data_IF_298453868440
#
_entry.id   IF_298453868440
#
_cell.length_a   1.000
_cell.length_b   1.000
_cell.length_c   1.000
_cell.angle_alpha   90.00
_cell.angle_beta   90.00
_cell.angle_gamma   90.00
#
_symmetry.space_group_name_H-M   'P 1'
#
loop_
_entity.id
_entity.type
_entity.pdbx_description
1 polymer ?
#
# COMPACT_ATOMS: atom_id res chain seq x y z
N UNK A 1 -3.27 -5.13 10.03
CA UNK A 1 -3.67 -3.72 10.41
C UNK A 1 -3.49 -2.96 8.87
N UNK A 2 -2.34 -2.73 8.12
CA UNK A 2 -2.11 -2.19 6.89
C UNK A 2 -2.75 -2.32 6.09
N UNK A 3 -3.42 -3.23 5.50
CA UNK A 3 -4.19 -3.75 4.09
C UNK A 3 -5.35 -3.40 4.23
N UNK A 4 -5.84 -3.00 5.24
CA UNK A 4 -7.29 -1.80 5.04
C UNK A 4 -7.30 -0.70 4.92
N UNK A 5 -5.91 0.62 4.90
CA UNK A 5 -6.21 1.80 4.04
C UNK A 5 -5.96 1.17 2.74
N UNK A 6 -4.98 0.26 2.20
CA UNK A 6 -4.95 -0.28 0.47
C UNK A 6 -6.05 -0.54 0.08
N UNK A 7 -7.04 -1.75 0.64
CA UNK A 7 -8.39 -1.80 -0.11
C UNK A 7 -9.26 -0.91 -0.12
N UNK A 8 -9.40 0.29 0.85
CA UNK A 8 -9.53 1.54 0.43
C UNK A 8 -9.12 2.08 -0.98
N UNK A 9 -7.80 2.66 -0.89
CA UNK A 9 -7.28 2.95 -1.96
C UNK A 9 -7.50 2.46 -3.24
N UNK A 10 -7.26 1.14 -3.45
CA UNK A 10 -8.20 0.03 -3.96
C UNK A 10 -10.19 0.34 -5.07
N UNK A 11 -10.41 0.51 -3.79
CA UNK A 11 -11.83 0.73 -4.38
C UNK A 11 -12.11 2.26 -4.39
N UNK A 12 -11.60 3.07 -4.28
CA UNK A 12 -11.79 4.52 -4.72
C UNK A 12 -11.02 4.90 -6.06
N UNK A 13 -9.77 4.14 -6.42
CA UNK A 13 -9.08 3.81 -7.86
C UNK A 13 -10.45 3.52 -9.19
N UNK A 14 -10.67 1.56 -8.52
CA UNK A 14 -11.54 1.27 -9.00
C UNK A 14 -12.83 2.40 -9.04
N UNK A 15 -13.03 2.57 -8.25
CA UNK A 15 -14.61 3.67 -8.50
C UNK A 15 -13.93 4.25 -9.39
N UNK A 16 -13.71 5.05 -9.52
CA UNK A 16 -12.74 5.92 -10.57
C UNK A 16 -12.97 5.66 -11.85
N UNK A 17 -12.52 4.14 -12.11
CA UNK A 17 -12.43 4.12 -13.32
C UNK A 17 -13.72 3.31 -13.95
N UNK A 18 -14.90 3.16 -13.02
CA UNK A 18 -15.84 2.54 -13.14
C UNK A 18 -16.80 3.13 -13.14
N UNK A 19 -16.77 4.30 -12.96
CA UNK A 19 -17.92 5.65 -12.49
C UNK A 19 -18.66 5.38 -11.45
N UNK A 20 -17.77 4.78 -10.64
CA UNK A 20 -18.43 3.93 -8.96
C UNK A 20 -19.90 3.19 -9.40
N UNK A 21 -20.17 2.33 -10.60
CA UNK A 21 -21.02 1.38 -11.18
C UNK A 21 -20.65 0.48 -10.70
N UNK A 22 -19.45 -0.52 -9.94
CA UNK A 22 -19.09 -1.47 -9.72
C UNK A 22 -18.54 -1.64 -7.82
N UNK A 23 -18.92 -2.42 -7.34
CA UNK A 23 -18.33 -3.02 -6.08
C UNK A 23 -17.02 -4.26 -5.86
N UNK A 24 -16.00 -3.32 -5.14
CA UNK A 24 -15.40 -4.53 -4.76
C UNK A 24 -15.60 -5.45 -3.91
N UNK A 25 -16.88 -5.40 -3.59
CA UNK A 25 -17.46 -6.60 -1.98
C UNK A 25 -16.86 -6.33 -1.35
N UNK A 26 -17.84 -6.98 -0.27
CA UNK A 26 -17.25 -7.15 1.19
C UNK A 26 -15.33 -7.49 1.41
N UNK A 27 -14.79 -6.76 1.70
CA UNK A 27 -13.15 -6.96 2.05
C UNK A 27 -12.42 -7.06 0.81
N UNK A 28 -12.82 -6.38 -0.44
CA UNK A 28 -11.91 -6.51 -1.43
C UNK A 28 -12.29 -8.34 -2.17
N UNK A 29 -13.01 -8.78 -2.34
CA UNK A 29 -13.64 -10.11 -3.04
C UNK A 29 -13.42 -10.05 -4.38
N UNK A 30 -13.59 -8.38 -5.21
CA UNK A 30 -13.74 -8.86 -6.22
C UNK A 30 -12.24 -8.19 -6.87
N UNK A 31 -11.23 -7.54 -5.86
CA UNK A 31 -10.41 -6.58 -6.49
C UNK A 31 -9.63 -7.00 -7.85
N UNK A 32 -9.43 -9.11 -7.49
CA UNK A 32 -8.78 -9.26 -8.97
C UNK A 32 -9.54 -9.13 -10.55
N UNK A 33 -10.64 -9.30 -10.39
CA UNK A 33 -11.09 -8.52 -11.84
C UNK A 33 -11.27 -7.41 -12.12
N UNK A 34 -10.86 -6.53 -11.16
CA UNK A 34 -10.78 -4.73 -11.64
C UNK A 34 -9.06 -4.69 -11.63
N UNK A 35 -8.20 -5.07 -10.78
CA UNK A 35 -6.98 -4.78 -10.72
C UNK A 35 -6.12 -5.01 -12.01
N UNK A 36 -5.10 -4.46 -12.44
CA UNK A 36 -4.56 -4.89 -13.78
C UNK A 36 -3.56 -6.02 -13.07
N UNK A 37 -2.89 -7.18 -13.74
CA UNK A 37 -2.48 -8.73 -13.45
C UNK A 37 -1.10 -8.26 -12.03
N UNK A 38 -0.21 -7.25 -12.64
CA UNK A 38 0.91 -7.02 -12.41
C UNK A 38 0.67 -6.61 -10.59
N UNK A 39 -0.45 -5.36 -10.32
CA UNK A 39 -0.92 -5.05 -9.41
C UNK A 39 -1.69 -5.75 -8.42
N UNK A 40 -2.42 -6.90 -9.30
CA UNK A 40 -2.78 -8.12 -8.06
C UNK A 40 -1.44 -8.83 -7.58
N UNK A 41 -1.17 -9.26 -8.35
CA UNK A 41 0.52 -9.94 -7.95
C UNK A 41 1.04 -9.19 -6.81
N UNK A 42 1.37 -8.07 -7.02
CA UNK A 42 2.52 -7.13 -5.70
C UNK A 42 1.38 -7.49 -4.55
N UNK A 43 0.02 -7.11 -4.72
CA UNK A 43 -1.19 -6.89 -3.89
C UNK A 43 -0.70 -8.58 -3.22
N UNK A 44 -0.98 -9.78 -3.61
CA UNK A 44 -0.66 -10.69 -2.93
C UNK A 44 0.46 -11.25 -2.19
N UNK A 45 1.03 -10.61 -2.59
CA UNK A 45 2.75 -10.33 -1.81
C UNK A 45 2.48 -9.88 -0.50
N UNK A 46 1.71 -9.22 -0.59
CA UNK A 46 1.59 -8.14 0.82
C UNK A 46 1.07 -8.87 1.73
N UNK A 47 0.64 -10.30 1.54
CA UNK A 47 0.35 -11.87 2.66
C UNK A 47 1.72 -12.28 2.83
N UNK A 48 2.05 -11.82 4.21
CA UNK A 48 3.39 -12.28 4.22
C UNK A 48 3.28 -14.22 5.06
N UNK A 49 4.34 -14.48 5.08
CA UNK A 49 4.38 -15.63 6.56
C UNK A 49 4.90 -15.15 7.47
N UNK A 50 5.38 -15.51 8.21
CA UNK A 50 6.25 -15.85 9.98
C UNK A 50 7.46 -15.19 9.70
N UNK A 51 7.94 -14.83 8.34
CA UNK A 51 9.92 -14.41 7.67
C UNK A 51 9.79 -13.08 8.51
N UNK A 52 10.78 -12.69 8.79
CA UNK A 52 10.86 -11.57 9.65
C UNK A 52 11.47 -10.49 7.78
N UNK A 53 11.78 -10.77 7.45
CA UNK A 53 12.35 -10.52 5.97
C UNK A 53 11.07 -9.90 5.22
N UNK A 54 10.33 -10.92 4.92
CA UNK A 54 9.10 -11.46 4.11
C UNK A 54 8.07 -10.19 4.81
N UNK A 55 7.95 -10.31 6.16
CA UNK A 55 7.08 -9.04 7.30
C UNK A 55 8.11 -7.33 6.20
N UNK A 56 8.89 -6.99 6.33
CA UNK A 56 9.82 -6.42 5.57
C UNK A 56 9.28 -5.36 4.37
N UNK A 57 9.96 -6.41 3.45
CA UNK A 57 9.32 -6.78 1.97
C UNK A 57 7.52 -6.37 1.94
N UNK A 58 6.99 -7.18 2.57
CA UNK A 58 5.77 -6.81 2.12
C UNK A 58 4.73 -5.45 3.06
N UNK A 59 5.64 -5.07 3.95
CA UNK A 59 5.15 -3.43 4.28
C UNK A 59 6.14 -2.20 3.25
N UNK A 60 6.93 -2.68 2.75
CA UNK A 60 7.32 -1.71 1.78
C UNK A 60 6.57 -2.10 0.75
N UNK A 61 6.17 -2.94 -0.10
CA UNK A 61 5.34 -3.60 -1.26
C UNK A 61 4.15 -2.42 -0.84
N UNK A 62 3.48 -2.54 0.20
CA UNK A 62 1.98 -2.14 0.63
C UNK A 62 2.52 -1.05 0.22
N UNK A 63 3.54 0.00 0.98
CA UNK A 63 3.87 1.37 0.90
C UNK A 63 4.05 1.93 -0.88
N UNK A 64 4.38 0.96 -1.66
CA UNK A 64 4.51 1.15 -3.19
C UNK A 64 3.13 1.32 -4.02
N UNK A 65 2.26 0.40 -3.39
CA UNK A 65 0.73 0.15 -3.99
C UNK A 65 0.07 1.14 -3.52
N UNK A 66 -0.08 1.54 -2.05
CA UNK A 66 -0.93 2.42 -1.48
C UNK A 66 -0.36 3.96 -2.18
N UNK A 67 0.63 4.30 -2.02
CA UNK A 67 1.69 5.83 -2.86
C UNK A 67 0.63 5.55 -4.74
N UNK A 68 1.30 4.50 -5.07
CA UNK A 68 0.74 4.57 -6.74
C UNK A 68 -0.86 5.21 -6.98
N UNK A 69 -1.83 4.41 -6.23
CA UNK A 69 -3.07 4.59 -6.19
C UNK A 69 -3.75 5.85 -5.41
N UNK A 70 -3.12 6.23 -4.13
CA UNK A 70 -3.10 7.36 -3.76
C UNK A 70 -3.46 8.73 -4.91
N UNK A 71 -1.64 8.43 -5.41
CA UNK A 71 -1.42 9.57 -6.20
C UNK A 71 -2.18 9.60 -7.40
N UNK A 72 -2.93 8.43 -8.08
CA UNK A 72 -3.81 8.18 -8.70
C UNK A 72 -5.37 8.71 -8.40
N UNK A 73 -5.79 8.91 -7.56
CA UNK A 73 -6.97 9.06 -6.89
C UNK A 73 -7.18 11.01 -6.34
N UNK A 74 -5.72 11.09 -6.00
CA UNK A 74 -5.20 12.58 -5.86
C UNK A 74 -5.48 13.33 -7.18
N UNK A 75 -4.64 13.00 -8.29
CA UNK A 75 -4.62 13.50 -9.86
C UNK A 75 -6.18 13.59 -10.10
N UNK A 76 -6.75 12.47 -9.79
CA UNK A 76 -8.03 12.62 -10.64
C UNK A 76 -9.53 13.82 -10.22
N UNK A 77 -8.86 13.88 -8.62
CA UNK A 77 -9.73 14.96 -7.80
C UNK A 77 -8.88 16.28 -7.70
N UNK A 78 -8.24 16.76 -7.98
CA UNK A 78 -6.85 17.65 -7.45
C UNK A 78 -7.04 18.07 -6.12
N UNK A 79 -6.54 16.45 -5.26
CA UNK A 79 -5.93 16.70 -4.06
C UNK A 79 -4.45 17.20 -3.63
N UNK A 80 -3.40 17.29 -3.00
CA UNK A 80 -2.48 16.76 -2.55
C UNK A 80 -2.20 15.79 -2.50
N UNK A 81 -1.14 14.70 -2.75
CA UNK A 81 -0.40 14.32 -2.27
C UNK A 81 0.96 14.48 -1.28
N UNK A 82 0.61 13.89 0.19
CA UNK A 82 1.85 14.31 1.12
C UNK A 82 2.59 13.50 0.88
N UNK A 83 3.70 13.88 -0.08
CA UNK A 83 4.81 12.67 -0.96
C UNK A 83 5.90 13.04 0.21
N UNK A 84 6.28 13.99 0.63
CA UNK A 84 7.53 14.28 2.03
C UNK A 84 7.15 13.76 2.74
N UNK A 85 5.86 13.32 3.34
CA UNK A 85 5.46 13.04 4.42
C UNK A 85 5.84 11.48 4.98
N UNK A 86 5.21 10.78 3.47
CA UNK A 86 5.37 9.03 2.81
C UNK A 86 6.89 8.65 2.92
N UNK A 87 7.91 9.90 2.29
CA UNK A 87 9.38 9.85 2.55
C UNK A 87 10.01 9.57 3.44
N UNK A 88 9.63 10.88 4.75
CA UNK A 88 10.59 10.37 5.80
C UNK A 88 9.92 8.82 6.31
N UNK A 89 8.33 8.64 6.49
CA UNK A 89 8.40 7.83 7.24
C UNK A 89 8.62 6.81 6.46
N UNK A 90 9.09 6.35 5.43
CA UNK A 90 9.87 5.24 4.70
C UNK A 90 11.46 5.08 4.73
N UNK A 91 11.76 6.30 4.99
CA UNK A 91 13.39 6.51 5.19
C UNK A 91 13.16 6.31 6.60
N UNK A 92 12.97 6.70 7.92
CA UNK A 92 12.58 6.02 9.04
C UNK A 92 12.68 4.36 9.02
N UNK A 93 11.27 3.65 8.21
CA UNK A 93 10.96 2.48 8.26
C UNK A 93 12.54 1.48 8.16
N UNK A 94 13.37 2.29 6.92
CA UNK A 94 14.65 1.86 6.22
C UNK A 94 15.35 1.35 7.40
N UNK A 95 15.80 2.88 8.01
CA UNK A 95 17.08 3.03 9.12
C UNK A 95 16.33 1.84 10.69
N UNK A 96 15.44 1.63 10.61
CA UNK A 96 15.26 0.60 11.43
C UNK A 96 15.26 -0.26 11.35
N UNK A 97 14.83 -0.48 9.77
CA UNK A 97 15.71 -1.80 9.37
C UNK A 97 16.58 -2.52 9.58
N UNK A 98 17.67 -1.44 9.21
CA UNK A 98 19.05 -1.66 9.62
C UNK A 98 19.67 -1.73 10.80
N UNK A 99 18.97 -1.45 11.99
CA UNK A 99 19.45 -1.09 13.21
C UNK A 99 19.96 -2.49 13.87
N UNK A 100 20.46 -2.72 14.85
CA UNK A 100 21.51 -3.81 15.31
C UNK A 100 20.17 -4.73 16.42
N UNK A 101 19.67 -5.80 16.23
CA UNK A 101 18.62 -6.45 17.08
C UNK A 101 18.88 -5.68 18.58
N UNK A 102 20.37 -4.98 19.34
CA UNK A 102 20.33 -4.59 20.43
C UNK A 102 20.48 -3.19 20.69
N UNK A 103 20.31 -2.64 19.41
CA UNK A 103 20.12 -1.43 19.78
C UNK A 103 19.30 -0.88 21.28
N UNK A 104 20.30 -0.20 21.58
CA UNK A 104 19.48 0.93 22.77
C UNK A 104 18.72 2.00 22.61
N UNK A 105 19.08 2.82 21.71
CA UNK A 105 18.60 3.60 20.78
C UNK A 105 18.08 3.73 19.20
N UNK A 106 17.40 4.52 19.22
CA UNK A 106 17.14 4.58 17.37
C UNK A 106 18.29 5.79 16.66
N UNK A 107 18.45 7.08 17.60
CA UNK A 107 19.84 7.20 16.63
C UNK A 107 21.04 7.49 17.71
#
# INVERSE_FOLDING_TARGET
>A
VLRKPLINMFEWHIGIKTGFRKSIGKGGRHLQKYLEPEIWKEFEQTYTDSNYDNIWNSLFLFYKLFRKTAESVAQEYGFQFPEEAGKRALEFLKHVRQLQKDAKAIY
#
